data_IF_982603011804
#
_entry.id   IF_982603011804
#
_cell.length_a   1.000
_cell.length_b   1.000
_cell.length_c   1.000
_cell.angle_alpha   90.00
_cell.angle_beta   90.00
_cell.angle_gamma   90.00
#
_symmetry.space_group_name_H-M   'P 1'
#
loop_
_entity.id
_entity.type
_entity.pdbx_description
1 polymer ?
#
# COMPACT_ATOMS: atom_id res chain seq x y z
N UNK A 1 -32.39 6.85 -6.39
CA UNK A 1 -31.69 5.63 -6.00
C UNK A 1 -30.51 6.03 -6.43
N UNK A 2 -29.73 6.52 -6.02
CA UNK A 2 -28.12 6.87 -5.68
C UNK A 2 -27.25 5.60 -6.22
N UNK A 3 -26.41 5.72 -7.20
CA UNK A 3 -25.93 4.40 -7.49
C UNK A 3 -24.74 3.67 -6.53
N UNK A 4 -24.70 2.87 -6.12
CA UNK A 4 -23.65 1.82 -5.15
C UNK A 4 -21.95 1.87 -5.55
N UNK A 5 -21.70 2.94 -6.13
CA UNK A 5 -19.86 3.27 -6.37
C UNK A 5 -19.46 2.63 -5.60
N UNK A 6 -19.03 0.88 -5.33
CA UNK A 6 -18.33 0.70 -4.84
C UNK A 6 -16.56 1.11 -5.23
N UNK A 7 -16.28 2.20 -4.12
CA UNK A 7 -15.28 2.97 -4.31
C UNK A 7 -14.17 1.94 -4.39
N UNK A 8 -13.58 1.24 -5.74
CA UNK A 8 -12.25 0.87 -6.33
C UNK A 8 -11.35 1.76 -5.66
N UNK A 9 -10.37 0.81 -4.82
CA UNK A 9 -8.96 2.05 -4.24
C UNK A 9 -7.73 1.33 -5.35
N UNK A 10 -7.37 2.57 -6.42
CA UNK A 10 -6.54 2.01 -6.98
C UNK A 10 -4.95 2.68 -7.19
N UNK A 11 -5.16 3.63 -5.84
CA UNK A 11 -3.93 4.20 -5.66
C UNK A 11 -3.20 4.20 -4.03
N UNK A 12 -2.08 4.73 -3.88
CA UNK A 12 -1.68 4.94 -2.12
C UNK A 12 -3.03 5.77 -1.84
N UNK A 13 -2.39 7.24 -2.05
CA UNK A 13 -3.27 8.05 -1.61
C UNK A 13 -4.99 7.80 -1.18
N UNK A 14 -5.82 7.66 -2.02
CA UNK A 14 -7.09 6.60 -1.71
C UNK A 14 -7.12 5.45 -0.59
N UNK A 15 -6.04 4.88 -0.85
CA UNK A 15 -5.88 3.79 0.34
C UNK A 15 -5.27 4.12 1.64
N UNK A 16 -4.86 4.96 1.86
CA UNK A 16 -4.56 5.86 2.74
C UNK A 16 -6.01 6.86 3.30
N UNK A 17 -6.37 7.51 2.65
CA UNK A 17 -7.77 8.08 2.89
C UNK A 17 -8.67 7.13 3.27
N UNK A 18 -8.98 6.32 3.07
CA UNK A 18 -10.00 5.03 3.32
C UNK A 18 -9.35 4.97 4.88
N UNK A 19 -8.18 4.38 4.84
CA UNK A 19 -7.95 3.95 6.07
C UNK A 19 -8.36 4.80 7.40
N UNK A 20 -7.49 6.15 7.11
CA UNK A 20 -8.27 6.94 8.07
C UNK A 20 -9.50 7.39 8.40
N UNK A 21 -10.99 7.38 7.25
CA UNK A 21 -11.64 6.87 7.55
C UNK A 21 -12.24 6.07 8.07
N UNK A 22 -11.77 4.75 7.88
CA UNK A 22 -11.78 3.77 8.88
C UNK A 22 -11.49 4.02 10.33
N UNK A 23 -10.50 4.10 10.77
CA UNK A 23 -10.29 4.84 11.59
C UNK A 23 -11.19 5.35 12.46
N UNK A 24 -11.69 6.74 12.01
CA UNK A 24 -12.71 7.60 12.43
C UNK A 24 -13.80 6.79 12.99
N UNK A 25 -14.05 6.29 12.04
CA UNK A 25 -15.08 5.43 12.63
C UNK A 25 -15.20 5.11 13.68
N UNK A 26 -14.06 3.71 13.59
CA UNK A 26 -13.63 2.69 14.77
C UNK A 26 -13.36 4.10 16.47
N UNK A 27 -13.09 5.10 16.59
CA UNK A 27 -12.89 5.76 17.29
C UNK A 27 -13.92 6.49 17.82
N UNK A 28 -15.19 7.27 16.53
CA UNK A 28 -15.74 7.96 17.32
C UNK A 28 -17.42 7.47 17.45
N UNK A 29 -17.44 6.41 16.38
CA UNK A 29 -19.16 5.93 15.88
C UNK A 29 -19.50 5.13 16.76
N UNK A 30 -18.44 4.83 17.85
CA UNK A 30 -18.64 3.18 18.68
C UNK A 30 -19.38 2.43 18.13
N UNK A 31 -18.43 1.12 16.74
CA UNK A 31 -19.23 0.24 16.26
C UNK A 31 -19.57 -0.67 16.58
N UNK A 32 -20.56 -1.68 16.25
CA UNK A 32 -20.77 -3.12 17.15
C UNK A 32 -19.92 -4.10 16.85
N UNK A 33 -19.76 -5.47 17.62
CA UNK A 33 -18.65 -6.18 17.56
C UNK A 33 -18.71 -6.58 16.13
N UNK A 34 -19.59 -6.84 15.16
CA UNK A 34 -19.73 -7.27 13.66
C UNK A 34 -18.79 -6.76 12.61
N UNK A 35 -19.71 -5.05 12.50
CA UNK A 35 -18.81 -4.01 12.31
C UNK A 35 -17.49 -4.21 12.54
N UNK A 36 -16.91 -3.63 13.63
CA UNK A 36 -15.59 -3.53 14.31
C UNK A 36 -14.49 -4.52 13.30
N UNK A 37 -15.25 -5.72 13.52
CA UNK A 37 -14.97 -7.12 12.10
C UNK A 37 -14.29 -6.44 11.03
N UNK A 38 -15.44 -6.02 10.51
CA UNK A 38 -15.63 -6.08 9.06
C UNK A 38 -14.79 -4.66 8.86
N UNK A 39 -14.49 -3.42 9.41
CA UNK A 39 -14.14 -2.46 9.37
C UNK A 39 -11.79 -2.85 9.77
N UNK A 40 -11.91 -3.65 10.28
CA UNK A 40 -11.00 -4.05 10.66
C UNK A 40 -10.16 -4.96 9.28
N UNK A 41 -10.80 -6.03 8.83
CA UNK A 41 -10.61 -6.65 7.66
C UNK A 41 -9.88 -5.68 6.70
N UNK A 42 -10.73 -4.82 6.38
CA UNK A 42 -10.54 -3.63 5.12
C UNK A 42 -9.49 -3.08 5.63
N UNK A 43 -9.23 -2.43 7.16
CA UNK A 43 -7.31 -1.96 7.26
C UNK A 43 -6.57 -2.54 7.20
N UNK A 44 -6.86 -4.10 7.66
CA UNK A 44 -5.77 -4.97 7.36
C UNK A 44 -5.41 -5.18 5.71
N UNK A 45 -6.26 -5.14 4.91
CA UNK A 45 -6.32 -5.26 3.39
C UNK A 45 -5.48 -3.94 2.96
N UNK A 46 -6.36 -2.79 2.78
CA UNK A 46 -5.15 -1.32 3.10
C UNK A 46 -4.20 -1.50 3.24
N UNK A 47 -3.41 -1.76 4.67
CA UNK A 47 -2.63 -1.79 5.54
C UNK A 47 -1.53 -2.73 4.08
N UNK A 48 -1.95 -3.62 3.98
CA UNK A 48 -1.20 -4.77 2.93
C UNK A 48 -0.54 -4.22 1.62
N UNK A 49 -2.17 -3.37 0.77
CA UNK A 49 -1.73 -2.54 -0.16
C UNK A 49 -0.78 -1.86 -0.65
N UNK A 50 -0.70 -0.78 0.60
CA UNK A 50 0.11 0.50 0.93
C UNK A 50 1.20 -0.25 1.70
N UNK A 51 1.94 -1.50 1.86
CA UNK A 51 2.79 -1.88 2.08
C UNK A 51 3.86 -2.30 0.72
N UNK A 52 2.96 -3.01 -0.10
CA UNK A 52 3.40 -3.47 -1.47
C UNK A 52 3.55 -2.06 -2.51
N UNK A 53 2.82 -1.40 -2.19
CA UNK A 53 3.18 -0.46 -3.06
C UNK A 53 4.63 0.21 -2.87
N UNK A 54 4.59 0.85 -1.54
CA UNK A 54 5.80 1.14 -0.63
C UNK A 54 7.05 0.84 -1.26
N UNK A 55 7.24 -1.13 -0.88
CA UNK A 55 7.97 -1.90 -1.51
C UNK A 55 8.40 -1.78 -2.87
N UNK A 56 7.36 -1.56 -3.93
CA UNK A 56 7.46 -1.35 -5.67
C UNK A 56 8.23 -0.48 -5.84
N UNK A 57 7.71 0.50 -5.05
CA UNK A 57 8.67 2.18 -5.41
C UNK A 57 9.72 2.08 -4.99
N UNK A 58 9.78 1.59 -4.02
CA UNK A 58 11.63 1.11 -3.33
C UNK A 58 12.32 1.05 -4.02
N UNK A 59 11.96 -0.17 -4.77
CA UNK A 59 13.00 -1.17 -5.98
C UNK A 59 13.06 -0.38 -7.31
N UNK A 60 11.72 0.21 -7.55
CA UNK A 60 12.08 0.99 -8.75
C UNK A 60 13.00 2.73 -8.68
N UNK A 61 12.93 3.07 -7.34
CA UNK A 61 13.83 4.01 -6.97
C UNK A 61 15.54 3.73 -7.12
N UNK A 62 15.88 2.48 -6.58
CA UNK A 62 16.67 1.71 -6.53
C UNK A 62 17.01 1.31 -8.18
N UNK A 63 16.38 1.15 -9.04
CA UNK A 63 16.75 0.80 -10.42
C UNK A 63 16.97 1.94 -11.03
N UNK A 64 16.62 2.93 -10.60
CA UNK A 64 16.88 4.26 -11.79
C UNK A 64 18.39 4.93 -10.97
N UNK A 65 18.33 4.75 -9.57
CA UNK A 65 19.42 4.83 -9.21
C UNK A 65 20.56 4.46 -9.64
N UNK A 66 20.40 2.83 -10.05
CA UNK A 66 21.94 2.00 -10.49
C UNK A 66 21.56 2.89 -11.75
N UNK A 67 20.83 2.38 -12.68
CA UNK A 67 20.98 3.18 -14.38
C UNK A 67 21.69 4.53 -14.09
N UNK A 68 21.58 5.22 -12.85
CA UNK A 68 22.20 6.67 -13.00
C UNK A 68 23.78 6.72 -12.79
N UNK A 69 24.31 5.64 -11.83
CA UNK A 69 25.30 5.73 -11.40
C UNK A 69 26.10 4.76 -12.72
N UNK A 70 25.76 4.28 -13.57
CA UNK A 70 26.30 4.01 -14.81
C UNK A 70 27.72 2.36 -14.57
N UNK A 71 26.96 1.80 -13.30
CA UNK A 71 27.85 0.69 -13.11
C UNK A 71 27.01 -0.29 -14.43
N UNK A 72 27.76 -0.52 -15.42
CA UNK A 72 28.12 -1.73 -15.72
C UNK A 72 28.19 -3.56 -15.30
N UNK A 73 27.56 -4.23 -14.75
CA UNK A 73 27.85 -5.26 -13.96
C UNK A 73 28.89 -5.75 -14.20
N UNK A 74 30.21 -5.50 -12.94
CA UNK A 74 30.94 -6.25 -12.82
C UNK A 74 31.08 -7.91 -12.88
N UNK A 75 30.99 -8.01 -14.29
CA UNK A 75 31.57 -9.42 -14.38
C UNK A 75 32.72 -10.01 -13.23
N UNK A 76 32.50 -10.44 -12.46
CA UNK A 76 33.43 -10.83 -11.05
C UNK A 76 34.03 -12.33 -12.00
N UNK A 77 35.64 -12.10 -12.44
CA UNK A 77 36.23 -13.03 -12.87
C UNK A 77 36.59 -14.22 -11.56
N UNK A 78 36.30 -15.64 -12.07
CA UNK A 78 36.59 -16.68 -11.79
C UNK A 78 38.58 -16.49 -11.35
N UNK A 79 38.94 -15.88 -10.13
CA UNK A 79 40.16 -16.32 -9.97
C UNK A 79 40.02 -18.20 -9.23
N UNK A 80 41.24 -18.41 -9.87
CA UNK A 80 41.33 -19.77 -9.99
C UNK A 80 42.91 -19.78 -8.43
#
# INVERSE_FOLDING_TARGET
>A
MENEKKTQIENYSQAIARLTAILNTIEHDSPDVDDLMILTDEAVELITFCREKLKTTDKQIEALLAKLSNEEPAAETSEQ
#
